data_IF_473746320839
#
_entry.id   IF_473746320839
#
_cell.length_a   1.000
_cell.length_b   1.000
_cell.length_c   1.000
_cell.angle_alpha   90.00
_cell.angle_beta   90.00
_cell.angle_gamma   90.00
#
_symmetry.space_group_name_H-M   'P 1'
#
loop_
_entity.id
_entity.type
_entity.pdbx_description
1 polymer ?
#
# COMPACT_ATOMS: atom_id res chain seq x y z
N UNK A 1 14.12 -31.24 22.49
CA UNK A 1 14.14 -30.05 22.90
C UNK A 1 13.76 -29.16 22.08
N UNK A 2 14.72 -29.69 20.62
CA UNK A 2 14.72 -28.33 19.16
C UNK A 2 13.28 -28.97 18.84
N UNK A 3 12.79 -30.10 18.93
CA UNK A 3 11.72 -30.19 18.10
C UNK A 3 10.24 -29.45 18.59
N UNK A 4 10.39 -28.13 19.29
CA UNK A 4 9.26 -27.76 20.09
C UNK A 4 9.20 -26.26 19.37
N UNK A 5 10.28 -25.32 18.77
CA UNK A 5 10.10 -24.34 18.13
C UNK A 5 9.02 -24.60 17.13
N UNK A 6 8.98 -25.73 16.28
CA UNK A 6 8.33 -25.22 15.17
C UNK A 6 6.84 -25.45 15.75
N UNK A 7 6.35 -25.83 16.22
CA UNK A 7 5.00 -26.08 16.57
C UNK A 7 3.76 -25.15 16.96
N UNK A 8 3.49 -24.08 16.25
CA UNK A 8 2.35 -23.48 15.64
C UNK A 8 2.65 -22.23 17.40
N UNK A 9 2.06 -21.55 17.08
CA UNK A 9 1.14 -20.09 17.56
C UNK A 9 0.04 -20.83 17.31
N UNK A 10 -0.45 -22.13 18.50
CA UNK A 10 -1.50 -22.53 18.42
C UNK A 10 -2.08 -22.44 20.05
N UNK A 11 -2.99 -21.62 20.08
CA UNK A 11 -3.15 -21.23 21.50
C UNK A 11 -3.54 -19.59 21.60
N UNK A 12 -3.84 -19.40 22.72
CA UNK A 12 -3.53 -17.80 23.09
C UNK A 12 -2.21 -17.47 23.38
N UNK A 13 -1.12 -18.16 22.91
CA UNK A 13 0.23 -17.86 23.40
C UNK A 13 0.95 -17.12 22.57
N UNK A 14 1.58 -16.15 22.14
CA UNK A 14 2.85 -15.73 21.49
C UNK A 14 3.69 -16.12 22.29
N UNK A 15 4.56 -16.87 22.27
CA UNK A 15 5.91 -17.26 22.22
C UNK A 15 7.00 -16.13 22.13
N UNK A 16 6.95 -15.42 23.05
CA UNK A 16 8.11 -14.69 22.46
C UNK A 16 9.43 -15.00 23.75
N UNK A 17 10.42 -15.58 23.07
CA UNK A 17 12.02 -15.90 23.32
C UNK A 17 12.72 -14.39 23.75
N UNK A 18 12.50 -14.28 25.12
CA UNK A 18 13.44 -13.15 25.61
C UNK A 18 14.82 -14.18 26.26
N UNK A 19 15.92 -14.22 25.82
CA UNK A 19 16.35 -15.24 26.65
C UNK A 19 16.03 -16.59 26.94
N UNK A 20 15.41 -17.08 26.20
CA UNK A 20 15.11 -18.62 26.13
C UNK A 20 13.69 -18.95 27.43
N UNK A 21 13.17 -18.01 28.11
CA UNK A 21 12.30 -18.15 29.31
C UNK A 21 11.41 -17.78 29.63
N UNK A 22 10.50 -16.73 28.50
CA UNK A 22 9.34 -15.93 28.98
C UNK A 22 8.46 -16.15 28.17
N UNK A 23 6.88 -16.32 28.21
CA UNK A 23 6.21 -16.31 27.05
C UNK A 23 4.97 -15.28 27.62
N UNK A 24 4.30 -14.76 26.24
CA UNK A 24 3.53 -13.69 26.38
C UNK A 24 2.10 -14.19 26.10
N UNK A 25 0.86 -14.17 26.42
CA UNK A 25 -0.65 -14.20 25.91
C UNK A 25 -0.82 -13.09 24.96
N UNK A 26 -0.99 -13.71 24.27
CA UNK A 26 -1.68 -12.66 23.19
C UNK A 26 -2.69 -13.13 22.31
N UNK A 27 -3.57 -12.35 21.73
CA UNK A 27 -5.00 -12.15 20.92
C UNK A 27 -5.22 -11.88 19.64
N UNK A 28 -6.14 -12.30 18.57
CA UNK A 28 -6.24 -12.22 17.61
C UNK A 28 -7.37 -11.00 17.87
N UNK A 29 -6.64 -9.82 17.10
CA UNK A 29 -8.18 -8.29 16.94
C UNK A 29 -8.28 -7.98 15.29
N UNK A 30 -9.39 -8.06 14.99
CA UNK A 30 -10.11 -8.15 13.64
C UNK A 30 -10.00 -6.65 13.16
N UNK A 31 -9.38 -6.51 12.13
CA UNK A 31 -8.91 -5.01 11.84
C UNK A 31 -9.82 -5.20 10.25
N UNK A 32 -11.61 -4.01 10.25
CA UNK A 32 -12.03 -4.11 8.83
C UNK A 32 -11.66 -2.81 8.06
N UNK A 33 -10.90 -1.89 8.51
CA UNK A 33 -10.62 -0.54 7.78
C UNK A 33 -9.17 -0.26 8.15
N UNK A 34 -8.48 0.39 7.10
CA UNK A 34 -7.23 0.55 7.40
C UNK A 34 -7.17 2.11 6.28
N UNK A 35 -5.94 2.60 6.97
CA UNK A 35 -5.55 4.14 6.13
C UNK A 35 -4.31 4.45 5.83
N UNK A 36 -3.86 3.47 4.85
CA UNK A 36 -2.15 3.23 4.67
C UNK A 36 -2.44 4.43 3.18
N UNK A 37 -1.05 5.12 3.42
CA UNK A 37 -0.45 5.96 2.31
C UNK A 37 0.21 4.94 1.53
N UNK A 38 -0.26 4.66 0.06
CA UNK A 38 0.23 4.29 -0.73
C UNK A 38 0.08 4.62 -1.83
N UNK A 39 1.42 4.18 -2.64
CA UNK A 39 1.18 5.22 -4.40
C UNK A 39 0.90 4.38 -5.36
N UNK A 40 0.45 2.84 -4.44
CA UNK A 40 0.20 1.54 -5.40
C UNK A 40 -1.62 1.11 -5.42
N UNK A 41 -1.94 0.88 -6.54
CA UNK A 41 -3.42 1.35 -6.60
C UNK A 41 -3.16 -0.30 -6.57
N UNK A 42 -4.32 -1.12 -5.90
CA UNK A 42 -4.67 -2.51 -6.21
C UNK A 42 -5.97 -2.56 -6.70
N UNK A 43 -6.03 -3.41 -8.06
CA UNK A 43 -6.96 -3.41 -9.11
C UNK A 43 -7.28 -4.99 -8.92
N UNK A 44 -8.57 -5.59 -8.78
CA UNK A 44 -9.01 -7.03 -9.30
C UNK A 44 -9.78 -7.98 -7.95
N UNK A 45 -9.77 -8.75 -8.47
CA UNK A 45 -10.32 -9.67 -7.29
C UNK A 45 -9.43 -11.50 -7.66
N UNK A 46 -9.24 -11.62 -6.17
CA UNK A 46 -8.51 -13.32 -6.28
C UNK A 46 -9.65 -13.90 -4.75
N UNK A 47 -9.64 -15.65 -5.22
CA UNK A 47 -9.74 -16.02 -4.12
C UNK A 47 -9.06 -17.19 -3.90
N UNK A 48 -8.54 -17.21 -2.92
CA UNK A 48 -7.38 -18.32 -2.11
C UNK A 48 -8.38 -18.90 -1.26
N UNK A 49 -7.95 -20.56 -1.83
CA UNK A 49 -8.99 -21.14 -0.43
C UNK A 49 -8.59 -21.18 0.73
N UNK A 50 -7.44 -21.24 1.18
CA UNK A 50 -7.03 -21.19 2.27
C UNK A 50 -6.95 -19.62 3.98
N UNK A 51 -6.91 -18.39 2.86
CA UNK A 51 -7.03 -17.07 2.98
C UNK A 51 -8.19 -16.32 3.07
N UNK A 52 -9.00 -15.84 1.85
CA UNK A 52 -10.56 -15.22 1.62
C UNK A 52 -10.07 -15.59 0.11
N UNK A 53 -11.32 -14.50 -0.51
CA UNK A 53 -11.49 -13.06 -1.16
C UNK A 53 -10.98 -12.13 -0.80
N UNK A 54 -10.12 -11.13 -1.71
CA UNK A 54 -9.45 -9.94 -1.80
C UNK A 54 -10.16 -9.65 -2.74
N UNK A 55 -10.34 -7.96 -2.82
CA UNK A 55 -10.87 -7.65 -4.10
C UNK A 55 -10.57 -5.74 -3.58
N UNK A 56 -10.51 -5.27 -4.46
CA UNK A 56 -10.44 -4.28 -3.98
C UNK A 56 -10.52 -3.04 -5.63
N UNK A 57 -10.80 -1.84 -5.67
CA UNK A 57 -11.33 -0.88 -6.69
C UNK A 57 -10.93 0.39 -6.04
N UNK A 58 -10.82 1.47 -6.54
CA UNK A 58 -9.36 2.84 -6.61
C UNK A 58 -10.89 4.07 -6.86
N UNK A 59 -10.82 5.09 -6.17
CA UNK A 59 -11.16 6.46 -6.69
C UNK A 59 -9.66 7.54 -6.41
N UNK A 60 -9.90 8.16 -7.57
CA UNK A 60 -8.42 8.81 -7.41
C UNK A 60 -8.66 9.99 -8.24
N UNK A 61 -7.99 10.96 -7.59
CA UNK A 61 -8.02 12.33 -8.54
C UNK A 61 -6.68 12.63 -9.12
N UNK A 62 -6.21 13.42 -9.87
CA UNK A 62 -5.18 14.03 -11.07
C UNK A 62 -4.74 15.03 -10.44
N UNK A 63 -3.11 15.22 -10.48
CA UNK A 63 -2.51 16.63 -10.61
C UNK A 63 -2.97 16.92 -12.17
N UNK A 64 -3.19 18.44 -12.37
CA UNK A 64 -3.54 19.04 -13.57
C UNK A 64 -1.70 19.07 -14.44
N UNK A 65 -1.61 18.76 -15.65
CA UNK A 65 -0.67 19.70 -16.47
C UNK A 65 -0.68 20.78 -16.14
N UNK A 66 0.62 21.40 -15.73
CA UNK A 66 1.39 22.57 -16.19
C UNK A 66 1.78 23.37 -17.89
N UNK A 67 1.55 22.34 -18.32
CA UNK A 67 2.17 22.88 -19.29
C UNK A 67 1.35 22.84 -20.71
N UNK A 68 0.21 23.25 -20.60
CA UNK A 68 -1.01 23.60 -22.10
C UNK A 68 -0.10 24.69 -22.27
N UNK A 69 0.01 24.58 -23.90
CA UNK A 69 0.33 25.76 -24.66
C UNK A 69 -1.05 26.78 -25.26
N UNK A 70 -1.48 27.67 -24.62
CA UNK A 70 -2.86 28.07 -25.71
C UNK A 70 -2.03 29.15 -26.38
N UNK A 71 -1.32 29.09 -26.31
CA UNK A 71 -0.46 29.97 -27.80
C UNK A 71 -0.65 29.79 -29.04
N UNK A 72 -0.29 28.12 -28.87
CA UNK A 72 -0.09 26.94 -29.74
C UNK A 72 -1.19 26.34 -30.25
N UNK A 73 -2.10 26.32 -29.29
CA UNK A 73 -3.04 25.08 -29.11
C UNK A 73 -4.32 25.27 -28.83
N UNK A 74 -5.53 25.05 -29.12
CA UNK A 74 -7.17 25.22 -29.00
C UNK A 74 -7.40 23.74 -27.97
N UNK A 75 -8.68 23.64 -27.38
CA UNK A 75 -9.75 22.45 -27.13
C UNK A 75 -9.72 21.72 -28.44
N UNK A 76 -10.01 22.43 -29.74
CA UNK A 76 -9.85 21.67 -30.77
C UNK A 76 -8.92 20.96 -31.79
N UNK A 77 -7.79 21.33 -31.00
CA UNK A 77 -6.72 20.78 -31.35
C UNK A 77 -6.58 18.94 -30.54
N UNK A 78 -7.25 19.08 -29.45
CA UNK A 78 -7.18 17.59 -28.85
C UNK A 78 -8.11 16.41 -29.52
N UNK A 79 -7.05 15.50 -29.78
CA UNK A 79 -6.81 13.90 -30.78
C UNK A 79 -7.45 13.07 -30.06
N UNK A 80 -7.26 13.07 -28.80
CA UNK A 80 -7.73 11.57 -27.87
C UNK A 80 -7.25 12.34 -26.90
N UNK A 81 -7.46 10.98 -25.77
CA UNK A 81 -7.16 10.86 -24.53
C UNK A 81 -7.06 9.75 -23.84
N UNK A 82 -6.13 9.25 -22.99
CA UNK A 82 -6.25 7.49 -22.46
C UNK A 82 -6.00 7.60 -21.24
N UNK A 83 -6.58 6.44 -20.25
CA UNK A 83 -5.89 6.38 -18.90
C UNK A 83 -5.10 5.40 -19.56
N UNK A 84 -3.76 5.24 -18.73
CA UNK A 84 -2.41 4.35 -18.48
C UNK A 84 -2.30 4.27 -17.25
N UNK A 85 -2.21 2.94 -17.09
CA UNK A 85 -2.52 2.87 -16.03
C UNK A 85 -0.79 1.24 -15.99
N UNK A 86 0.55 1.87 -15.10
CA UNK A 86 1.64 1.13 -15.51
C UNK A 86 1.87 0.10 -13.99
N UNK A 87 2.36 -0.92 -14.46
CA UNK A 87 2.84 -2.02 -13.37
C UNK A 87 3.81 -2.80 -13.89
N UNK A 88 4.93 -3.47 -12.49
CA UNK A 88 6.30 -4.20 -13.04
C UNK A 88 5.52 -5.52 -13.58
N UNK A 89 6.20 -6.25 -14.42
CA UNK A 89 5.87 -7.42 -14.72
C UNK A 89 5.48 -8.38 -14.32
N UNK A 90 5.58 -8.35 -13.37
CA UNK A 90 5.25 -9.47 -11.79
C UNK A 90 4.92 -8.79 -10.62
N UNK A 91 3.91 -7.80 -11.16
CA UNK A 91 3.37 -6.93 -9.81
C UNK A 91 1.90 -7.29 -10.09
N UNK A 92 1.82 -8.35 -9.88
CA UNK A 92 0.43 -8.60 -10.11
C UNK A 92 0.33 -10.12 -8.65
N UNK A 93 -0.88 -10.73 -8.56
CA UNK A 93 -1.04 -11.96 -7.96
C UNK A 93 -2.46 -12.53 -7.81
N UNK A 94 -2.00 -13.86 -8.63
CA UNK A 94 -3.09 -15.07 -9.10
C UNK A 94 -2.68 -15.52 -11.11
N UNK A 95 -3.66 -15.66 -11.31
CA UNK A 95 -3.52 -16.28 -12.40
C UNK A 95 -3.16 -15.34 -13.56
N UNK A 96 -1.88 -15.17 -14.16
CA UNK A 96 -1.26 -14.03 -15.23
C UNK A 96 -2.18 -14.40 -16.58
N UNK A 97 -3.36 -15.18 -16.70
CA UNK A 97 -3.93 -15.73 -18.36
C UNK A 97 -5.30 -15.29 -17.89
N UNK A 98 -5.54 -14.96 -16.99
CA UNK A 98 -7.38 -14.63 -16.94
C UNK A 98 -7.17 -13.42 -17.06
N UNK A 99 -8.20 -13.48 -17.54
CA UNK A 99 -9.38 -12.12 -18.50
C UNK A 99 -10.26 -11.03 -17.67
N UNK A 100 -9.54 -10.42 -17.60
CA UNK A 100 -10.09 -9.37 -16.56
C UNK A 100 -10.64 -8.11 -17.86
N UNK A 101 -11.49 -7.40 -17.01
CA UNK A 101 -11.94 -6.37 -17.16
C UNK A 101 -12.31 -5.17 -16.23
N UNK A 102 -11.22 -4.29 -16.97
CA UNK A 102 -11.62 -2.71 -16.45
C UNK A 102 -12.67 -1.74 -16.73
N UNK A 103 -13.04 -1.07 -15.64
CA UNK A 103 -14.35 -0.39 -16.29
C UNK A 103 -13.51 1.25 -15.25
N UNK A 104 -14.13 2.67 -15.94
CA UNK A 104 -13.27 4.05 -15.75
C UNK A 104 -14.75 4.60 -15.71
N UNK A 105 -15.08 5.11 -14.23
CA UNK A 105 -16.08 6.09 -14.27
C UNK A 105 -15.72 7.08 -13.52
N UNK A 106 -17.08 8.43 -14.30
CA UNK A 106 -16.37 9.80 -13.76
C UNK A 106 -17.06 9.86 -12.49
N UNK A 107 -15.81 10.40 -11.36
CA UNK A 107 -16.92 10.85 -10.46
C UNK A 107 -17.48 12.11 -10.40
N UNK A 108 -18.13 12.17 -10.04
CA UNK A 108 -19.57 13.52 -9.94
C UNK A 108 -19.68 14.31 -8.56
N UNK A 109 -18.48 14.06 -7.67
CA UNK A 109 -18.57 14.81 -6.33
C UNK A 109 -17.03 14.87 -6.08
N UNK A 110 -16.31 15.67 -5.45
CA UNK A 110 -14.98 15.46 -4.75
C UNK A 110 -14.78 14.91 -3.47
N UNK A 111 -13.80 14.04 -3.67
CA UNK A 111 -13.25 13.20 -2.60
C UNK A 111 -12.60 13.76 -1.86
N UNK A 112 -12.49 13.52 -0.45
CA UNK A 112 -12.01 14.23 0.60
C UNK A 112 -10.65 12.99 1.46
N UNK A 113 -9.83 13.75 1.63
CA UNK A 113 -8.53 12.82 2.22
C UNK A 113 -8.32 12.21 3.90
N UNK A 114 -9.50 12.42 4.15
CA UNK A 114 -10.41 11.20 5.04
C UNK A 114 -11.18 9.78 5.19
N UNK A 115 -10.43 9.49 3.72
CA UNK A 115 -11.15 8.57 3.30
C UNK A 115 -10.57 7.05 3.75
N UNK A 116 -11.15 6.13 3.85
CA UNK A 116 -10.03 4.93 4.22
C UNK A 116 -10.95 3.24 3.58
N UNK A 117 -10.19 2.39 3.59
CA UNK A 117 -10.25 1.54 2.64
C UNK A 117 -11.50 0.67 2.42
N UNK A 118 -12.46 1.29 4.01
CA UNK A 118 -13.94 0.82 3.67
C UNK A 118 -15.07 2.02 2.73
N UNK A 119 -14.05 3.10 2.03
CA UNK A 119 -15.28 3.87 1.20
C UNK A 119 -15.75 3.51 0.21
N UNK A 120 -17.20 3.87 0.02
CA UNK A 120 -18.32 3.50 -0.44
C UNK A 120 -18.33 4.67 -1.79
N UNK A 121 -18.04 4.04 -2.76
CA UNK A 121 -18.13 5.12 -4.04
C UNK A 121 -19.53 5.29 -4.66
N UNK A 122 -20.68 4.61 -4.15
CA UNK A 122 -22.04 4.58 -4.61
C UNK A 122 -22.47 6.17 -4.25
N UNK A 123 -23.09 6.58 -5.28
CA UNK A 123 -23.22 8.20 -4.88
C UNK A 123 -22.36 9.23 -5.21
N UNK A 124 -21.21 9.05 -5.53
CA UNK A 124 -19.76 9.79 -5.84
C UNK A 124 -19.50 9.40 -7.42
N UNK A 125 -20.29 8.70 -7.97
CA UNK A 125 -19.98 8.46 -9.80
C UNK A 125 -20.97 8.00 -10.57
N UNK A 126 -20.57 8.76 -12.35
CA UNK A 126 -21.89 8.09 -12.85
C UNK A 126 -21.58 6.79 -13.23
N UNK A 127 -22.82 6.15 -13.44
CA UNK A 127 -22.86 4.45 -13.72
C UNK A 127 -23.07 4.06 -14.90
N UNK A 128 -22.40 5.19 -15.65
CA UNK A 128 -21.77 4.96 -17.34
C UNK A 128 -21.03 4.83 -17.25
N UNK A 129 -20.13 4.23 -17.70
CA UNK A 129 -18.49 3.93 -18.05
C UNK A 129 -18.10 4.88 -19.28
N UNK A 130 -16.53 5.88 -18.49
CA UNK A 130 -16.50 6.22 -20.01
C UNK A 130 -15.16 5.47 -20.60
N UNK A 131 -14.69 4.69 -20.09
CA UNK A 131 -13.96 4.14 -20.83
C UNK A 131 -14.04 2.32 -20.26
N UNK A 132 -13.64 1.06 -21.23
CA UNK A 132 -13.52 -0.22 -20.35
C UNK A 132 -12.22 -0.78 -21.27
N UNK A 133 -11.60 -1.53 -20.75
CA UNK A 133 -10.67 -3.03 -21.22
C UNK A 133 -10.63 -3.62 -20.60
N UNK A 134 -10.40 -4.98 -21.44
CA UNK A 134 -9.99 -6.07 -21.45
C UNK A 134 -8.54 -6.40 -21.31
N UNK A 135 -8.04 -7.23 -20.13
CA UNK A 135 -6.87 -7.50 -20.37
C UNK A 135 -6.31 -8.37 -19.58
N UNK A 136 -5.10 -8.99 -19.85
CA UNK A 136 -4.59 -10.19 -19.08
C UNK A 136 -2.91 -9.99 -19.18
N UNK A 137 -2.15 -10.52 -18.33
CA UNK A 137 -0.80 -10.42 -17.78
C UNK A 137 -0.02 -10.60 -19.33
N UNK A 138 -0.68 -11.54 -20.42
CA UNK A 138 0.28 -12.09 -21.41
C UNK A 138 -0.68 -11.30 -22.57
N UNK A 139 -1.59 -10.34 -22.72
CA UNK A 139 -2.06 -9.59 -23.75
C UNK A 139 -1.41 -8.30 -24.22
N UNK A 140 -0.83 -7.94 -23.07
CA UNK A 140 -0.09 -6.50 -23.40
C UNK A 140 1.45 -6.57 -23.71
N UNK A 141 1.79 -6.46 -24.79
CA UNK A 141 3.11 -5.84 -25.23
C UNK A 141 4.19 -5.56 -23.62
N UNK A 142 5.53 -5.91 -23.49
CA UNK A 142 5.92 -4.88 -22.74
C UNK A 142 6.21 -3.63 -23.15
N UNK A 143 6.47 -2.53 -23.06
CA UNK A 143 7.06 -0.91 -23.61
C UNK A 143 8.22 -1.27 -22.67
N UNK A 144 8.86 -2.07 -21.71
CA UNK A 144 9.85 -2.09 -21.38
C UNK A 144 10.23 -3.65 -20.99
N UNK A 145 11.20 -4.02 -21.06
CA UNK A 145 11.54 -5.47 -20.21
C UNK A 145 11.15 -5.18 -19.13
N UNK A 146 10.77 -4.51 -18.45
CA UNK A 146 10.43 -4.38 -16.45
C UNK A 146 8.78 -4.41 -16.29
N UNK A 147 8.11 -3.56 -17.16
CA UNK A 147 6.84 -3.32 -17.08
C UNK A 147 5.80 -3.17 -18.29
N UNK A 148 4.79 -3.60 -17.64
CA UNK A 148 3.86 -3.11 -18.67
C UNK A 148 2.57 -1.90 -18.48
N UNK A 149 1.67 -1.31 -19.79
CA UNK A 149 0.50 -0.98 -19.19
C UNK A 149 -0.63 -1.18 -20.04
N UNK A 150 -1.47 -0.86 -19.39
CA UNK A 150 -2.88 -0.63 -19.92
C UNK A 150 -3.33 0.43 -19.90
N UNK A 151 -3.82 0.42 -21.19
CA UNK A 151 -4.42 1.66 -22.03
C UNK A 151 -6.02 1.34 -21.94
N UNK A 152 -6.16 2.59 -21.19
CA UNK A 152 -8.30 2.69 -21.65
C UNK A 152 -8.53 4.09 -22.46
N UNK A 153 -8.78 4.00 -23.65
CA UNK A 153 -9.50 5.05 -24.80
C UNK A 153 -10.45 5.66 -23.90
N UNK A 154 -10.86 7.23 -23.58
CA UNK A 154 -11.82 7.67 -22.93
C UNK A 154 -11.90 8.57 -24.12
N UNK A 155 -13.30 9.18 -23.65
CA UNK A 155 -13.94 9.99 -25.25
C UNK A 155 -13.09 11.69 -24.96
N UNK A 156 -12.90 11.57 -26.58
CA UNK A 156 -12.06 12.71 -26.80
C UNK A 156 -12.62 13.82 -26.31
N UNK A 157 -13.88 13.67 -26.14
CA UNK A 157 -15.12 14.90 -25.18
C UNK A 157 -14.01 15.56 -23.82
N UNK A 158 -14.01 15.04 -23.21
CA UNK A 158 -13.22 14.51 -22.18
C UNK A 158 -11.89 15.48 -22.17
N UNK A 159 -11.36 14.91 -23.01
CA UNK A 159 -9.90 15.99 -22.68
C UNK A 159 -9.89 17.53 -23.80
N UNK A 160 -11.07 17.58 -24.66
CA UNK A 160 -11.57 18.99 -25.03
C UNK A 160 -11.89 19.93 -23.68
N UNK A 161 -12.83 19.35 -23.27
CA UNK A 161 -13.14 19.39 -21.87
C UNK A 161 -12.51 20.26 -20.81
N UNK A 162 -11.25 19.10 -20.83
CA UNK A 162 -9.98 19.28 -19.61
C UNK A 162 -9.15 20.63 -20.25
N UNK A 163 -8.93 20.55 -21.38
CA UNK A 163 -8.00 21.93 -22.38
C UNK A 163 -8.78 23.23 -21.94
N UNK A 164 -10.15 23.08 -22.77
CA UNK A 164 -10.75 24.60 -22.29
C UNK A 164 -11.16 25.06 -21.47
N UNK A 165 -11.13 23.95 -20.30
CA UNK A 165 -11.30 24.83 -18.63
C UNK A 165 -10.44 25.36 -18.04
N UNK A 166 -8.64 25.16 -19.00
CA UNK A 166 -7.81 25.89 -18.85
C UNK A 166 -7.74 26.93 -19.68
N UNK A 167 -8.11 27.12 -20.70
CA UNK A 167 -8.45 28.50 -21.24
C UNK A 167 -9.48 29.54 -20.78
N UNK A 168 -10.13 28.94 -20.39
CA UNK A 168 -11.42 29.92 -19.92
C UNK A 168 -11.10 29.98 -18.53
N UNK A 169 -10.16 29.62 -17.66
CA UNK A 169 -9.73 30.19 -16.65
C UNK A 169 -8.74 29.01 -15.44
N UNK A 170 -7.72 29.82 -16.31
CA UNK A 170 -5.92 28.63 -15.67
C UNK A 170 -5.87 28.83 -14.12
N UNK A 171 -6.88 29.85 -13.40
CA UNK A 171 -6.63 29.27 -11.93
C UNK A 171 -7.44 28.37 -11.41
N UNK A 172 -7.62 27.19 -12.21
CA UNK A 172 -9.05 26.06 -11.89
C UNK A 172 -7.34 25.00 -11.80
N UNK A 173 -6.33 25.59 -12.52
CA UNK A 173 -5.43 24.49 -12.58
C UNK A 173 -4.03 24.95 -11.66
N UNK A 174 -4.34 25.51 -10.64
CA UNK A 174 -3.42 26.46 -9.63
C UNK A 174 -3.03 25.04 -9.01
N UNK A 175 -3.89 24.27 -8.50
CA UNK A 175 -3.41 23.18 -7.64
C UNK A 175 -4.38 21.67 -7.79
N UNK A 176 -3.85 20.91 -7.28
CA UNK A 176 -4.59 19.47 -7.40
C UNK A 176 -6.09 19.32 -6.54
N UNK A 177 -5.82 19.97 -5.70
CA UNK A 177 -7.82 20.70 -5.03
C UNK A 177 -9.04 20.94 -6.10
N UNK A 178 -8.11 22.27 -5.93
CA UNK A 178 -9.04 23.22 -7.32
C UNK A 178 -9.28 22.45 -8.59
N UNK A 179 -8.75 21.75 -8.86
CA UNK A 179 -8.50 20.88 -10.34
C UNK A 179 -9.60 20.01 -10.17
N UNK A 180 -9.65 19.15 -9.06
CA UNK A 180 -10.63 18.49 -8.25
C UNK A 180 -12.00 19.07 -8.19
N UNK A 181 -12.02 19.68 -7.63
CA UNK A 181 -13.32 20.19 -7.58
C UNK A 181 -14.18 21.26 -8.22
N UNK A 182 -13.42 21.77 -8.94
CA UNK A 182 -13.91 22.83 -10.07
C UNK A 182 -13.84 22.04 -11.67
N UNK A 183 -13.10 21.52 -11.53
CA UNK A 183 -12.69 20.42 -13.13
C UNK A 183 -13.16 19.62 -13.40
N UNK A 184 -12.47 18.52 -12.58
CA UNK A 184 -12.47 17.31 -12.82
C UNK A 184 -12.22 16.83 -11.84
N UNK A 185 -13.20 15.81 -10.64
CA UNK A 185 -13.02 15.50 -9.77
C UNK A 185 -12.50 14.17 -9.44
N UNK A 186 -12.21 13.37 -10.37
CA UNK A 186 -11.60 12.10 -10.86
C UNK A 186 -12.46 10.81 -11.25
N UNK A 187 -11.61 9.63 -10.92
CA UNK A 187 -11.94 8.54 -11.59
C UNK A 187 -12.31 7.75 -10.19
N UNK A 188 -13.50 6.60 -10.54
CA UNK A 188 -13.78 5.34 -10.06
C UNK A 188 -13.49 4.21 -10.76
N UNK A 189 -11.89 3.46 -10.46
CA UNK A 189 -11.98 2.29 -11.31
C UNK A 189 -11.89 1.18 -10.86
N UNK A 190 -12.26 0.21 -11.49
CA UNK A 190 -13.25 -0.97 -11.07
C UNK A 190 -12.62 -2.07 -11.85
N UNK A 191 -12.76 -3.89 -11.67
CA UNK A 191 -12.80 -4.65 -12.57
C UNK A 191 -14.15 -5.07 -12.23
N UNK A 192 -14.79 -4.96 -13.26
CA UNK A 192 -16.79 -5.28 -13.56
C UNK A 192 -16.39 -6.65 -14.17
N UNK A 193 -15.51 -7.46 -14.84
CA UNK A 193 -15.66 -8.72 -14.95
C UNK A 193 -14.11 -9.69 -14.78
N UNK A 194 -14.36 -10.56 -14.75
CA UNK A 194 -13.13 -11.63 -14.34
C UNK A 194 -13.26 -11.61 -12.86
N UNK A 195 -12.36 -12.65 -12.41
CA UNK A 195 -11.58 -12.96 -11.03
C UNK A 195 -10.35 -14.11 -11.04
N UNK A 196 -9.63 -13.96 -10.17
CA UNK A 196 -7.92 -15.06 -9.96
C UNK A 196 -6.92 -13.93 -10.01
N UNK A 197 -7.21 -12.51 -10.58
CA UNK A 197 -6.27 -11.41 -10.49
C UNK A 197 -6.14 -10.15 -9.48
N UNK A 198 -5.38 -9.61 -8.72
CA UNK A 198 -5.00 -8.56 -8.26
C UNK A 198 -3.99 -7.80 -9.23
N UNK A 199 -3.68 -6.87 -9.56
CA UNK A 199 -3.10 -6.22 -10.04
C UNK A 199 -2.17 -4.64 -9.18
N UNK A 200 -1.12 -4.60 -9.18
CA UNK A 200 -0.54 -3.61 -8.07
C UNK A 200 0.05 -2.46 -9.32
N UNK A 201 -1.21 -1.44 -9.15
CA UNK A 201 -0.54 -0.16 -10.68
C UNK A 201 0.19 0.56 -9.37
N UNK A 202 1.34 1.02 -10.18
CA UNK A 202 2.18 1.71 -9.71
C UNK A 202 2.31 3.46 -10.21
N UNK A 203 1.86 3.09 -11.67
CA UNK A 203 2.00 5.06 -12.62
C UNK A 203 0.38 4.71 -12.79
N UNK A 204 -0.31 5.59 -12.47
CA UNK A 204 -1.62 6.25 -13.26
C UNK A 204 -1.74 7.79 -13.64
N UNK A 205 -2.26 7.81 -15.14
CA UNK A 205 -2.19 8.68 -15.77
C UNK A 205 -3.52 9.18 -16.47
N UNK A 206 -3.27 10.14 -16.99
CA UNK A 206 -4.35 10.42 -18.22
C UNK A 206 -3.36 11.40 -19.01
N UNK A 207 -3.20 11.13 -20.18
CA UNK A 207 -2.93 11.55 -21.15
C UNK A 207 -3.89 12.34 -22.57
N UNK A 208 -3.71 13.59 -22.67
CA UNK A 208 -4.36 14.10 -23.81
C UNK A 208 -3.56 14.31 -24.95
N UNK A 209 -3.93 13.85 -25.98
CA UNK A 209 -2.77 13.81 -27.19
C UNK A 209 -3.39 15.03 -27.80
N UNK A 210 -2.59 16.21 -28.33
CA UNK A 210 -2.92 17.28 -29.00
C UNK A 210 -1.88 17.21 -30.39
N UNK A 211 -2.68 17.60 -31.08
CA UNK A 211 -2.46 17.61 -32.40
C UNK A 211 -2.54 18.75 -33.75
N UNK A 212 -2.58 19.55 -34.04
CA UNK A 212 -2.38 20.45 -35.05
C UNK A 212 -1.77 20.37 -36.41
N UNK A 213 -2.77 20.23 -37.38
CA UNK A 213 -2.34 20.07 -38.70
C UNK A 213 -2.37 21.35 -39.11
N UNK A 214 -1.56 21.86 -40.31
CA UNK A 214 -1.28 22.79 -41.04
C UNK A 214 -0.70 22.66 -42.42
N UNK A 215 -1.37 23.61 -43.41
CA UNK A 215 -0.38 23.63 -44.53
C UNK A 215 0.95 24.62 -44.61
N UNK A 216 1.95 24.31 -44.44
CA UNK A 216 3.10 25.26 -44.52
C UNK A 216 3.67 26.14 -45.98
N UNK A 217 3.33 27.42 -45.79
CA UNK A 217 3.61 27.91 -46.89
C UNK A 217 4.62 27.43 -48.30
N UNK A 218 3.83 27.90 -49.33
CA UNK A 218 4.73 27.04 -50.00
C UNK A 218 4.42 25.67 -50.99
N UNK A 219 3.81 24.86 -49.72
CA UNK A 219 3.22 23.58 -49.91
C UNK A 219 1.61 23.23 -50.30
N UNK A 220 1.24 22.57 -50.81
CA UNK A 220 -0.56 22.30 -51.10
C UNK A 220 -0.61 21.08 -50.39
N UNK A 221 -0.28 20.31 -49.68
CA UNK A 221 -0.52 19.14 -48.84
C UNK A 221 -0.42 19.70 -47.82
N UNK A 222 -1.48 19.40 -46.59
CA UNK A 222 -1.00 19.81 -45.04
C UNK A 222 -0.14 18.52 -44.55
N UNK A 223 0.65 18.90 -43.90
CA UNK A 223 1.65 18.54 -43.12
C UNK A 223 1.34 18.87 -40.91
N UNK A 224 1.77 17.45 -40.44
CA UNK A 224 1.44 17.29 -38.79
C UNK A 224 2.83 18.44 -38.24
N UNK A 225 2.47 19.43 -38.05
CA UNK A 225 3.65 20.39 -37.35
C UNK A 225 3.91 20.31 -36.37
N UNK A 226 2.62 20.23 -35.49
CA UNK A 226 2.75 20.35 -33.54
C UNK A 226 1.76 19.56 -33.04
N UNK A 227 2.92 18.51 -32.25
CA UNK A 227 2.11 17.61 -31.28
C UNK A 227 2.84 17.90 -30.29
N UNK A 228 1.62 17.74 -29.03
CA UNK A 228 1.88 17.82 -27.75
C UNK A 228 1.30 16.78 -26.76
N UNK A 229 2.13 15.75 -25.91
CA UNK A 229 1.24 15.26 -24.47
C UNK A 229 1.14 15.81 -24.03
N UNK A 230 -0.07 16.17 -22.99
CA UNK A 230 -0.66 16.64 -21.40
C UNK A 230 -0.61 15.27 -20.79
N UNK A 231 -0.19 15.27 -19.61
CA UNK A 231 -0.01 14.03 -18.62
C UNK A 231 -0.99 14.70 -17.11
N UNK A 232 -1.59 14.31 -16.65
CA UNK A 232 -2.43 13.79 -15.24
C UNK A 232 -2.30 13.22 -14.69
N UNK A 233 -1.51 13.38 -13.74
CA UNK A 233 -1.06 12.32 -12.55
C UNK A 233 -1.61 12.33 -11.39
N UNK A 234 -1.70 10.88 -10.86
CA UNK A 234 -2.16 10.66 -9.33
C UNK A 234 -0.68 10.78 -8.68
N UNK A 235 -0.82 11.61 -8.10
CA UNK A 235 0.93 12.15 -7.24
C UNK A 235 0.05 11.77 -5.81
N UNK A 236 1.57 11.84 -4.83
CA UNK A 236 1.16 12.14 -3.13
C UNK A 236 0.36 13.35 -3.21
N UNK A 237 0.10 14.04 -3.72
CA UNK A 237 -0.70 15.44 -3.59
C UNK A 237 -1.89 15.57 -3.28
N UNK A 238 -2.39 14.35 -4.13
CA UNK A 238 -3.74 14.47 -4.73
C UNK A 238 -4.31 13.26 -4.23
N UNK A 239 -5.95 13.12 -3.64
CA UNK A 239 -6.09 11.94 -2.95
C UNK A 239 -6.61 10.57 -3.88
N UNK A 240 -5.36 9.47 -3.47
CA UNK A 240 -6.05 8.18 -4.18
C UNK A 240 -6.17 6.87 -3.19
N UNK A 241 -7.54 6.39 -3.24
CA UNK A 241 -7.85 5.10 -2.50
C UNK A 241 -7.92 3.85 -2.80
N UNK A 242 -7.66 2.79 -2.47
CA UNK A 242 -8.35 1.30 -2.67
C UNK A 242 -9.15 1.18 -1.78
N UNK A 243 -10.29 1.04 -2.36
CA UNK A 243 -11.29 0.76 -1.88
C UNK A 243 -11.19 -1.19 -1.45
N UNK A 244 -11.01 -1.55 0.02
CA UNK A 244 -10.64 -2.99 -0.06
C UNK A 244 -11.57 -3.80 1.04
N UNK A 245 -12.20 -5.07 -0.04
CA UNK A 245 -13.27 -5.72 0.59
C UNK A 245 -12.44 -7.11 0.95
N UNK A 246 -12.11 -7.67 2.19
CA UNK A 246 -11.40 -8.76 2.16
C UNK A 246 -12.91 -10.07 3.13
N UNK A 247 -13.10 -10.90 2.50
CA UNK A 247 -13.84 -11.87 3.28
C UNK A 247 -13.05 -12.95 3.18
N UNK A 248 -12.71 -13.24 5.10
CA UNK A 248 -12.12 -13.89 5.52
C UNK A 248 -12.49 -15.49 5.23
N UNK A 249 -11.08 -16.26 4.96
CA UNK A 249 -11.73 -17.79 4.91
C UNK A 249 -12.65 -18.66 6.26
N UNK A 250 -13.33 -19.19 5.89
CA UNK A 250 -13.86 -20.27 7.44
C UNK A 250 -12.90 -21.08 7.98
N UNK A 251 -11.71 -21.33 7.32
CA UNK A 251 -10.63 -21.86 7.63
C UNK A 251 -10.04 -21.07 8.77
N UNK A 252 -9.59 -19.61 8.49
CA UNK A 252 -8.72 -18.59 9.09
C UNK A 252 -9.89 -18.39 10.35
N UNK A 253 -11.15 -18.23 10.13
CA UNK A 253 -11.84 -17.85 10.86
C UNK A 253 -11.88 -18.92 12.33
N UNK A 254 -12.24 -19.93 11.60
CA UNK A 254 -12.07 -20.79 12.70
C UNK A 254 -10.91 -21.18 13.55
N UNK A 255 -9.55 -20.80 12.77
CA UNK A 255 -8.45 -21.21 13.75
C UNK A 255 -8.43 -19.89 14.44
N UNK A 256 -8.82 -18.32 14.12
CA UNK A 256 -9.42 -17.80 15.07
C UNK A 256 -9.99 -17.82 16.34
N UNK A 257 -11.10 -18.48 16.13
CA UNK A 257 -12.37 -19.10 16.98
C UNK A 257 -11.47 -19.92 18.10
N UNK A 258 -10.50 -20.60 17.68
CA UNK A 258 -10.08 -21.63 18.89
C UNK A 258 -8.93 -20.86 19.47
N UNK A 259 -8.52 -19.91 19.59
CA UNK A 259 -7.88 -19.06 20.27
C UNK A 259 -6.45 -18.85 19.22
N UNK A 260 -6.42 -19.50 17.45
CA UNK A 260 -4.87 -19.05 17.35
C UNK A 260 -4.88 -17.28 16.86
N UNK A 261 -3.45 -16.97 17.20
CA UNK A 261 -2.79 -15.60 16.83
C UNK A 261 -2.57 -15.42 15.92
N UNK A 262 -3.26 -14.67 14.83
CA UNK A 262 -2.85 -14.62 13.29
C UNK A 262 -2.72 -13.19 12.84
N UNK A 263 -1.81 -12.89 11.91
CA UNK A 263 -1.61 -11.34 10.96
C UNK A 263 -2.28 -12.07 10.22
N UNK A 264 -3.57 -10.91 9.55
CA UNK A 264 -3.57 -11.12 8.07
C UNK A 264 -4.09 -10.10 7.75
N UNK A 265 -3.22 -9.76 6.39
CA UNK A 265 -3.62 -8.56 5.71
C UNK A 265 -4.31 -8.76 3.88
N UNK A 266 -4.57 -7.63 3.80
CA UNK A 266 -4.84 -6.42 4.15
C UNK A 266 -6.18 -6.18 4.49
N UNK A 267 -6.66 -5.58 6.06
CA UNK A 267 -7.68 -6.26 6.38
C UNK A 267 -8.23 -6.79 6.97
N UNK A 268 -7.53 -7.37 7.65
CA UNK A 268 -7.83 -8.78 8.19
C UNK A 268 -7.59 -8.88 9.72
N UNK A 269 -6.32 -8.90 10.22
CA UNK A 269 -5.85 -9.02 11.76
C UNK A 269 -4.82 -9.07 12.31
N UNK A 270 -4.76 -8.23 13.24
CA UNK A 270 -3.38 -7.86 13.50
C UNK A 270 -3.67 -8.69 15.16
N UNK A 271 -2.32 -8.45 16.12
CA UNK A 271 -1.81 -9.65 17.25
C UNK A 271 -1.90 -8.32 18.29
N UNK A 272 -2.95 -8.56 19.57
CA UNK A 272 -2.88 -7.56 20.53
C UNK A 272 -1.70 -8.70 21.71
N UNK A 273 -0.97 -8.55 22.31
CA UNK A 273 0.05 -9.11 23.69
C UNK A 273 1.09 -8.46 24.42
N UNK A 274 0.60 -9.13 25.63
CA UNK A 274 1.16 -8.44 27.22
C UNK A 274 3.03 -8.98 27.00
N UNK A 275 3.77 -7.84 26.81
CA UNK A 275 5.19 -8.14 26.91
C UNK A 275 5.24 -8.58 28.73
N UNK A 276 6.00 -9.56 28.82
CA UNK A 276 6.25 -9.83 29.96
C UNK A 276 7.03 -9.22 30.97
N UNK A 277 6.61 -7.71 31.01
CA UNK A 277 7.45 -6.91 31.84
C UNK A 277 8.04 -7.07 32.95
N UNK A 278 7.31 -7.61 34.02
CA UNK A 278 7.16 -7.48 35.54
C UNK A 278 8.63 -8.97 35.63
N UNK A 279 8.45 -9.85 35.18
CA UNK A 279 9.04 -10.96 35.07
C UNK A 279 10.68 -10.67 34.52
N UNK A 280 10.71 -10.01 33.57
CA UNK A 280 12.01 -9.61 33.17
C UNK A 280 12.46 -8.73 34.13
N UNK A 281 12.07 -7.68 34.83
CA UNK A 281 12.32 -6.37 35.63
C UNK A 281 12.72 -7.37 37.23
N UNK A 282 12.12 -8.15 37.22
CA UNK A 282 11.96 -8.94 38.71
C UNK A 282 13.94 -10.53 38.13
N UNK A 283 13.39 -10.44 37.18
CA UNK A 283 15.41 -11.47 36.50
C UNK A 283 15.98 -10.14 36.47
N UNK A 284 16.17 -8.94 36.22
CA UNK A 284 16.92 -8.21 35.93
C UNK A 284 17.28 -7.38 37.80
N UNK A 285 16.61 -7.34 38.67
CA UNK A 285 16.58 -7.43 39.77
C UNK A 285 17.58 -8.39 40.97
N UNK A 286 17.28 -9.73 40.56
CA UNK A 286 17.38 -10.67 40.79
C UNK A 286 19.57 -10.89 40.83
N UNK A 287 19.43 -10.70 39.05
CA UNK A 287 20.95 -10.98 38.35
C UNK A 287 22.01 -9.74 38.96
N UNK A 288 20.92 -7.99 39.06
CA UNK A 288 22.13 -6.91 39.22
C UNK A 288 22.73 -6.98 38.49
N UNK A 289 22.54 -7.20 36.75
CA UNK A 289 23.15 -6.69 35.36
C UNK A 289 22.95 -6.21 34.61
N UNK A 290 23.74 -5.03 34.00
CA UNK A 290 23.36 -4.66 32.58
C UNK A 290 23.23 -5.81 31.25
N UNK A 291 24.16 -6.36 32.17
CA UNK A 291 24.34 -7.75 30.81
C UNK A 291 22.91 -8.28 30.48
N UNK A 292 22.00 -8.67 31.24
CA UNK A 292 20.93 -8.86 30.78
C UNK A 292 19.66 -8.10 30.66
N UNK A 293 19.80 -6.75 30.43
CA UNK A 293 19.56 -5.68 29.87
C UNK A 293 19.88 -5.42 28.36
N UNK A 294 20.94 -5.85 28.32
CA UNK A 294 21.76 -5.43 27.13
C UNK A 294 22.02 -7.10 25.81
N UNK A 295 21.47 -8.55 26.49
CA UNK A 295 21.24 -9.29 25.76
C UNK A 295 19.63 -9.54 25.39
N UNK A 296 18.85 -9.12 25.45
CA UNK A 296 17.07 -8.46 25.20
C UNK A 296 16.71 -8.52 24.07
N UNK A 297 16.91 -9.81 23.40
CA UNK A 297 16.34 -9.71 22.04
C UNK A 297 15.07 -10.24 22.35
N UNK A 298 13.89 -10.30 21.33
CA UNK A 298 12.52 -10.68 20.90
C UNK A 298 12.66 -11.33 20.17
N UNK A 299 12.25 -13.15 20.16
CA UNK A 299 11.59 -13.57 18.63
C UNK A 299 10.55 -14.34 18.39
N UNK A 300 10.06 -14.06 17.70
CA UNK A 300 8.14 -14.32 17.39
C UNK A 300 8.52 -15.46 16.19
N UNK A 301 7.98 -16.60 17.04
CA UNK A 301 8.13 -17.74 16.14
C UNK A 301 6.73 -17.99 15.39
N UNK A 302 6.97 -18.06 14.10
CA UNK A 302 5.97 -17.79 13.11
C UNK A 302 5.34 -19.12 12.25
N UNK A 303 4.01 -19.69 11.90
CA UNK A 303 3.94 -20.65 11.80
C UNK A 303 3.22 -20.78 10.29
N UNK A 304 3.83 -20.88 8.98
CA UNK A 304 3.08 -20.61 8.06
C UNK A 304 1.91 -21.93 7.70
N UNK A 305 1.18 -20.78 7.18
CA UNK A 305 -0.27 -21.76 6.45
C UNK A 305 0.36 -21.99 5.18
N UNK A 306 0.17 -23.48 4.85
CA UNK A 306 0.13 -23.88 3.23
C UNK A 306 -0.72 -23.55 2.78
N UNK A 307 -0.61 -23.15 1.10
CA UNK A 307 -1.49 -22.41 0.29
C UNK A 307 -0.67 -23.20 -0.79
N UNK A 308 -1.55 -23.45 -2.11
CA UNK A 308 -1.46 -23.31 -3.05
C UNK A 308 -1.13 -21.65 -4.45
N UNK A 309 -1.43 -20.33 -3.23
CA UNK A 309 -0.86 -19.34 -4.01
C UNK A 309 0.29 -18.29 -3.89
N UNK A 310 1.06 -19.46 -3.17
CA UNK A 310 2.22 -18.78 -2.70
C UNK A 310 2.04 -17.16 -1.68
N UNK A 311 1.12 -17.37 -0.52
CA UNK A 311 0.59 -16.47 -0.07
C UNK A 311 1.95 -16.57 1.51
N UNK A 312 2.21 -15.58 1.76
CA UNK A 312 3.44 -15.72 2.78
C UNK A 312 3.36 -14.75 3.61
N UNK A 313 3.82 -14.73 5.09
CA UNK A 313 3.54 -14.05 6.25
C UNK A 313 4.43 -12.85 6.08
N UNK A 314 3.47 -11.62 6.49
CA UNK A 314 3.69 -10.44 6.20
C UNK A 314 5.55 -10.19 6.10
N UNK A 315 5.54 -9.41 5.21
CA UNK A 315 7.57 -9.63 5.12
C UNK A 315 7.83 -8.44 6.27
N UNK A 316 7.38 -7.69 7.45
CA UNK A 316 7.27 -7.15 7.94
C UNK A 316 6.37 -6.59 9.04
N UNK A 317 6.25 -6.73 10.44
CA UNK A 317 5.51 -6.50 11.08
C UNK A 317 6.22 -5.59 12.33
N UNK A 318 5.15 -4.69 12.93
CA UNK A 318 5.54 -3.55 13.23
C UNK A 318 5.08 -4.10 14.97
N UNK A 319 5.62 -4.18 15.84
CA UNK A 319 5.38 -3.95 17.03
C UNK A 319 5.52 -2.22 17.90
N UNK A 320 4.37 -2.23 18.59
CA UNK A 320 4.29 -1.01 19.04
C UNK A 320 2.94 -0.86 20.22
N UNK A 321 3.54 -0.01 21.02
CA UNK A 321 2.19 0.10 22.44
C UNK A 321 1.35 0.15 22.13
N UNK A 322 0.15 -0.74 22.13
CA UNK A 322 -1.10 -0.03 21.71
C UNK A 322 -2.21 1.00 21.80
N UNK A 323 -1.53 1.64 23.05
CA UNK A 323 -2.20 2.91 23.36
C UNK A 323 -1.43 3.92 22.24
N UNK A 324 -0.37 3.91 21.57
CA UNK A 324 0.21 4.78 20.81
C UNK A 324 -0.31 4.18 19.09
N UNK A 325 -0.80 2.85 18.63
CA UNK A 325 -0.78 2.29 17.68
C UNK A 325 -1.43 3.17 16.71
N UNK A 326 -2.56 4.05 17.20
CA UNK A 326 -3.30 4.56 16.20
C UNK A 326 -2.76 6.00 15.77
N UNK A 327 -1.87 6.73 16.37
CA UNK A 327 -1.52 8.08 16.30
C UNK A 327 -0.33 7.63 15.71
N UNK A 328 0.62 6.44 15.71
CA UNK A 328 1.76 5.98 15.16
C UNK A 328 1.61 5.92 13.33
N UNK A 329 0.24 5.71 13.10
CA UNK A 329 -0.32 6.15 11.19
C UNK A 329 -0.42 7.08 11.15
N UNK A 330 -1.32 8.07 11.53
CA UNK A 330 -2.00 8.77 11.69
C UNK A 330 -1.34 10.53 11.55
N UNK A 331 0.22 9.90 12.49
CA UNK A 331 0.95 10.80 12.40
C UNK A 331 2.35 10.61 11.55
N UNK A 332 2.24 9.50 10.40
CA UNK A 332 3.26 9.03 9.68
C UNK A 332 4.70 8.88 10.68
N UNK A 333 4.53 8.08 11.82
CA UNK A 333 5.50 8.08 12.55
C UNK A 333 6.57 6.77 11.88
N UNK A 334 7.78 6.67 12.13
CA UNK A 334 8.76 6.24 11.94
C UNK A 334 9.40 5.34 13.45
N UNK A 335 9.84 4.09 13.21
CA UNK A 335 10.21 3.23 14.93
C UNK A 335 11.10 4.44 15.76
N UNK A 336 10.98 4.44 16.79
CA UNK A 336 11.64 5.02 18.28
C UNK A 336 12.64 4.20 18.70
N UNK A 337 12.34 2.75 18.59
CA UNK A 337 13.20 1.59 19.31
C UNK A 337 13.04 1.92 20.81
N UNK A 338 12.06 2.09 21.19
CA UNK A 338 11.61 2.32 22.54
C UNK A 338 10.21 1.80 23.06
N UNK A 339 9.28 2.57 22.00
CA UNK A 339 7.73 2.14 22.23
C UNK A 339 7.43 1.47 21.30
N UNK A 340 8.31 1.67 20.29
CA UNK A 340 8.25 1.25 19.01
C UNK A 340 9.09 0.56 18.09
N UNK A 341 9.01 -0.88 17.51
CA UNK A 341 10.45 -1.77 16.87
C UNK A 341 9.26 -1.72 15.63
N UNK A 342 10.41 -2.71 14.82
CA UNK A 342 9.84 -3.35 13.63
C UNK A 342 10.84 -4.46 13.32
N UNK A 343 10.30 -5.66 12.59
CA UNK A 343 11.17 -6.56 12.48
C UNK A 343 10.77 -6.97 10.82
N UNK A 344 11.71 -7.39 9.94
CA UNK A 344 11.72 -8.15 8.67
C UNK A 344 11.33 -9.51 8.98
N UNK A 345 10.72 -10.39 8.55
CA UNK A 345 9.98 -11.55 8.22
C UNK A 345 11.70 -12.51 7.84
N UNK A 346 12.15 -13.42 8.77
CA UNK A 346 13.14 -14.28 8.47
C UNK A 346 13.00 -15.51 8.31
N UNK A 347 12.88 -16.01 6.74
CA UNK A 347 12.13 -17.28 6.08
C UNK A 347 12.76 -18.49 6.95
N UNK A 348 14.03 -17.93 7.06
CA UNK A 348 15.25 -19.30 7.45
C UNK A 348 15.21 -19.52 8.98
N UNK A 349 14.24 -18.91 9.75
CA UNK A 349 14.38 -19.21 10.83
C UNK A 349 12.73 -19.51 11.44
N UNK A 350 11.93 -19.01 10.32
CA UNK A 350 10.49 -18.53 10.29
C UNK A 350 9.91 -17.58 11.93
N UNK A 351 10.86 -16.80 11.64
CA UNK A 351 10.42 -15.55 12.71
C UNK A 351 10.82 -14.28 12.65
N UNK A 352 9.81 -13.43 13.25
CA UNK A 352 10.22 -12.15 13.54
C UNK A 352 11.22 -11.59 14.11
N UNK A 353 12.46 -11.15 14.21
CA UNK A 353 13.42 -10.77 15.23
C UNK A 353 13.78 -9.69 15.74
N UNK A 354 13.06 -9.54 16.73
CA UNK A 354 13.39 -7.49 17.44
C UNK A 354 14.53 -7.64 18.09
N UNK A 355 15.40 -6.72 17.68
CA UNK A 355 17.01 -7.49 18.28
C UNK A 355 17.73 -6.29 19.52
N UNK A 356 16.97 -5.35 19.89
CA UNK A 356 16.95 -4.52 20.73
C UNK A 356 15.67 -3.55 21.96
N UNK A 357 15.85 -4.91 23.17
CA UNK A 357 14.42 -4.31 23.95
C UNK A 357 15.29 -3.17 24.92
N UNK A 358 16.52 -2.88 25.05
CA UNK A 358 17.15 -2.01 26.13
C UNK A 358 16.75 -0.76 26.35
N UNK A 359 16.16 0.00 25.24
CA UNK A 359 15.70 1.26 25.69
C UNK A 359 14.26 1.48 26.16
N UNK A 360 13.45 0.19 25.76
CA UNK A 360 12.32 -0.11 26.56
C UNK A 360 12.33 -0.46 27.93
N UNK A 361 13.10 -1.13 28.04
CA UNK A 361 13.21 -1.88 29.91
C UNK A 361 14.14 -0.72 30.39
N UNK A 362 14.97 -0.02 29.77
CA UNK A 362 15.18 1.07 30.83
C UNK A 362 14.40 2.53 31.15
N UNK A 363 13.49 2.60 30.18
CA UNK A 363 13.08 3.55 30.42
C UNK A 363 11.49 3.18 31.38
N UNK A 364 11.51 1.97 31.14
CA UNK A 364 10.15 1.10 32.13
C UNK A 364 11.08 1.14 33.55
N UNK A 365 11.68 1.12 33.82
CA UNK A 365 12.77 1.35 35.47
C UNK A 365 12.81 2.43 35.75
N UNK A 366 12.97 3.25 34.76
CA UNK A 366 12.86 4.68 35.29
C UNK A 366 11.28 5.37 35.62
N UNK A 367 9.99 4.21 35.60
CA UNK A 367 8.89 4.47 35.91
C UNK A 367 8.68 4.31 37.38
N UNK A 368 7.92 5.66 38.03
CA UNK A 368 7.21 5.20 39.66
C UNK A 368 6.29 3.97 39.65
N UNK A 369 5.32 4.13 38.27
CA UNK A 369 4.63 3.20 38.87
C UNK A 369 4.50 2.75 36.82
N UNK A 370 4.50 1.33 36.75
CA UNK A 370 4.07 0.56 35.54
C UNK A 370 2.52 0.20 35.17
N UNK A 371 1.67 0.25 34.42
CA UNK A 371 0.15 0.06 34.16
C UNK A 371 0.87 -0.74 33.09
N UNK A 372 -0.99 -1.65 32.81
CA UNK A 372 -0.63 -2.45 31.89
C UNK A 372 -0.64 -1.99 30.48
N UNK A 373 -0.87 -0.18 29.77
CA UNK A 373 -0.70 0.43 29.21
C UNK A 373 0.48 0.64 28.69
N UNK A 374 1.88 0.12 29.43
CA UNK A 374 3.44 0.32 29.22
C UNK A 374 3.49 -1.00 28.73
N UNK A 375 3.05 -2.16 28.72
CA UNK A 375 3.47 -3.34 28.21
C UNK A 375 2.54 -4.29 27.25
N UNK A 376 1.45 -3.50 27.00
CA UNK A 376 0.45 -3.88 26.14
C UNK A 376 1.16 -3.97 24.50
N UNK A 377 1.42 -4.54 23.85
CA UNK A 377 1.74 -4.45 22.39
C UNK A 377 0.70 -4.50 21.55
N UNK A 378 0.89 -3.98 20.04
CA UNK A 378 0.12 -4.45 19.19
C UNK A 378 1.05 -4.97 18.00
N UNK A 379 0.87 -6.43 17.20
CA UNK A 379 2.34 -6.47 16.36
C UNK A 379 1.27 -6.34 14.92
N UNK A 380 1.66 -5.43 14.31
CA UNK A 380 0.39 -5.27 13.22
C UNK A 380 1.76 -5.71 11.73
N UNK A 381 0.94 -6.22 10.89
CA UNK A 381 1.25 -6.85 9.22
C UNK A 381 1.77 -4.70 9.06
N UNK A 382 3.04 -4.77 8.27
CA UNK A 382 3.30 -3.56 8.01
C UNK A 382 3.78 -3.46 6.46
N UNK A 383 4.01 -2.47 6.09
CA UNK A 383 4.74 -2.32 4.94
C UNK A 383 5.76 -1.28 5.15
N UNK A 384 7.43 -1.39 4.92
CA UNK A 384 7.98 -0.58 5.41
C UNK A 384 8.92 -0.09 4.08
N UNK A 385 9.12 1.04 3.88
CA UNK A 385 9.66 1.36 2.51
C UNK A 385 10.77 2.49 3.28
N UNK A 386 12.06 2.34 1.90
CA UNK A 386 13.25 2.95 2.09
C UNK A 386 13.46 3.80 1.01
N UNK A 387 14.43 5.10 1.42
CA UNK A 387 14.70 5.99 0.83
C UNK A 387 16.27 5.71 0.77
N UNK A 388 16.68 6.06 -0.40
CA UNK A 388 18.22 5.65 -0.74
C UNK A 388 18.91 7.26 -0.30
N UNK A 389 20.07 7.09 0.57
CA UNK A 389 20.81 8.15 1.21
C UNK A 389 21.86 8.49 0.08
N UNK A 390 22.10 10.47 -0.49
CA UNK A 390 22.80 10.20 -1.29
C UNK A 390 24.20 9.54 -0.69
N UNK A 391 24.74 8.94 -2.35
CA UNK A 391 26.04 8.16 -1.80
C UNK A 391 27.29 9.75 -1.64
N UNK A 392 27.78 9.64 -0.64
CA UNK A 392 29.72 10.24 -0.55
C UNK A 392 30.27 9.82 -1.60
N UNK A 393 30.11 8.75 -2.13
CA UNK A 393 31.56 7.69 -2.81
C UNK A 393 31.53 9.03 -4.18
N UNK A 394 32.91 8.75 -4.75
CA UNK A 394 33.48 9.39 -5.52
C UNK A 394 33.05 8.16 -6.56
N UNK A 395 32.89 8.82 -8.11
CA UNK A 395 33.08 8.44 -9.30
C UNK A 395 33.57 6.46 -9.99
N UNK A 396 34.12 6.51 -9.14
CA UNK A 396 35.72 5.45 -9.40
C UNK A 396 35.35 4.66 -8.18
N UNK A 397 34.43 5.09 -7.27
CA UNK A 397 34.58 4.41 -5.94
C UNK A 397 32.78 4.40 -5.51
N UNK A 398 32.02 3.51 -6.26
CA UNK A 398 30.46 3.77 -5.53
C UNK A 398 30.67 3.27 -4.11
N UNK A 399 30.45 3.52 -3.20
CA UNK A 399 29.94 2.96 -2.04
C UNK A 399 28.46 2.71 -1.81
N UNK A 400 28.10 1.43 -2.01
CA UNK A 400 26.95 0.85 -1.49
C UNK A 400 26.01 2.21 -0.76
N UNK A 401 24.78 2.38 -1.62
CA UNK A 401 24.00 3.02 -1.33
C UNK A 401 23.29 2.30 0.40
N UNK A 402 23.90 3.71 1.30
CA UNK A 402 23.41 3.54 2.06
C UNK A 402 21.07 3.69 2.37
N UNK A 403 20.51 2.64 2.74
CA UNK A 403 18.90 3.10 3.13
C UNK A 403 18.29 3.24 4.29
N UNK A 404 17.54 3.81 4.69
CA UNK A 404 17.04 4.94 5.63
C UNK A 404 15.82 4.55 5.28
N UNK A 405 14.79 3.82 6.54
CA UNK A 405 13.06 3.81 6.88
C UNK A 405 12.37 5.50 6.27
N UNK A 406 11.32 5.35 5.15
CA UNK A 406 10.87 6.51 5.14
C UNK A 406 9.77 6.19 5.24
N UNK A 407 9.09 5.12 5.45
CA UNK A 407 7.43 5.14 6.03
C UNK A 407 7.27 3.92 6.19
N UNK A 408 6.19 3.81 7.07
CA UNK A 408 5.62 2.69 8.05
C UNK A 408 4.56 2.49 8.19
N UNK A 409 3.53 1.59 6.92
CA UNK A 409 2.33 2.08 6.82
C UNK A 409 1.89 0.67 6.70
N UNK A 410 0.19 0.74 7.53
CA UNK A 410 -0.91 -0.77 7.60
C UNK A 410 -0.05 -1.60 5.90
N UNK A 411 -0.18 -2.96 5.62
CA UNK A 411 0.31 -3.45 4.69
C UNK A 411 -1.19 -3.61 3.78
N UNK A 412 -0.90 -3.60 2.89
CA UNK A 412 -1.83 -3.18 1.43
C UNK A 412 -2.04 -3.36 0.48
N UNK A 413 -1.00 -4.11 0.25
CA UNK A 413 -0.65 -4.38 -1.17
C UNK A 413 -0.72 -5.63 -1.89
N UNK A 414 -0.97 -7.13 -0.55
CA UNK A 414 -0.74 -8.33 -1.36
C UNK A 414 -1.42 -9.33 -0.51
N UNK A 415 -2.02 -10.34 -0.78
CA UNK A 415 -2.51 -11.06 0.48
C UNK A 415 -1.28 -11.42 1.17
N UNK A 416 -1.30 -11.57 2.86
CA UNK A 416 -0.56 -12.30 3.51
C UNK A 416 -1.26 -12.72 4.55
N UNK A 417 -0.73 -13.88 5.15
CA UNK A 417 -0.84 -14.31 6.02
C UNK A 417 -0.11 -15.03 6.91
#
# INVERSE_FOLDING_TARGET
AASEIGTSITGADVKIVVDSSFTASGKTVLVNTIRPKTSVQLIGRISIPEYGTLESDVVTQFLPSTELDTAKFTYTNVDSIYLNLRYANSAFIGDSVAPMQLSVYPLTKQITSDIASNFNPDGYYSTTPIGTRIYSASTFKSETPTSKEIDVKLPTELGRRLFKAFEDNPSDYADGRIFARDVFPGIYLRSTYGSGRLTQITVCAMTVYLRKIYTPEGKEEPDTIDAQHLYYLTTPEVVSNNNIRYNMSDKLSSMIAQGHTMMIAPCGSEIEFAFPLQEVIDTYRKHKGIAVINSLSMSIPVDSIKNSFGVTPPPYALMVLKKDRDEFFAKNKLTDNVTSFYASYNAVTSTYDFSSMRSYITSMLEKDEITADDFTFSLVPVNVSFEELASSGSYYFPTTANTTESEIQPYATAPVM
#
